data_IF_678259800574
#
_entry.id   IF_678259800574
#
_cell.length_a   1.000
_cell.length_b   1.000
_cell.length_c   1.000
_cell.angle_alpha   90.00
_cell.angle_beta   90.00
_cell.angle_gamma   90.00
#
_symmetry.space_group_name_H-M   'P 1'
#
loop_
_entity.id
_entity.type
_entity.pdbx_description
1 polymer ?
#
# COMPACT_ATOMS: atom_id res chain seq x y z
N UNK A 1 -14.58 -3.40 91.71
CA UNK A 1 -14.64 -2.84 89.73
C UNK A 1 -13.48 -1.65 89.73
N UNK A 2 -12.59 -3.05 88.84
CA UNK A 2 -11.70 -2.99 87.95
C UNK A 2 -11.80 -2.04 86.97
N UNK A 3 -11.03 -0.71 86.96
CA UNK A 3 -10.62 -0.11 85.95
C UNK A 3 -9.59 -0.28 85.20
N UNK A 4 -9.59 -0.99 84.41
CA UNK A 4 -8.89 -0.97 83.18
C UNK A 4 -8.53 0.23 82.90
N UNK A 5 -7.37 1.03 82.81
CA UNK A 5 -6.55 1.87 81.71
C UNK A 5 -6.61 1.21 80.30
N UNK A 6 -7.57 1.57 79.52
CA UNK A 6 -7.07 1.61 78.09
C UNK A 6 -5.82 2.51 77.82
N UNK A 7 -4.31 1.63 77.22
CA UNK A 7 -3.50 2.31 77.29
C UNK A 7 -4.21 2.80 75.40
N UNK A 8 -4.30 4.42 74.83
CA UNK A 8 -4.36 4.62 73.74
C UNK A 8 -2.92 4.41 73.33
N UNK A 9 -2.84 3.22 72.03
CA UNK A 9 -1.52 3.19 71.33
C UNK A 9 -1.58 4.67 70.50
N UNK A 10 -0.53 5.78 71.12
CA UNK A 10 -0.14 6.50 69.98
C UNK A 10 0.33 5.65 68.27
N UNK A 11 0.01 6.46 67.53
CA UNK A 11 -0.02 6.72 66.13
C UNK A 11 1.78 6.61 66.31
N UNK A 12 3.00 6.80 65.42
CA UNK A 12 3.71 6.80 65.11
C UNK A 12 4.26 7.77 63.95
N UNK A 13 5.47 8.33 64.01
CA UNK A 13 5.20 9.76 63.35
C UNK A 13 6.15 8.42 61.81
N UNK A 14 6.54 7.44 62.46
CA UNK A 14 6.94 6.09 60.86
C UNK A 14 5.67 5.88 60.90
N UNK A 15 4.98 5.31 61.01
CA UNK A 15 3.47 4.47 60.54
C UNK A 15 3.06 5.46 60.00
N UNK A 16 2.58 6.67 59.97
CA UNK A 16 1.81 8.11 58.92
C UNK A 16 3.01 7.99 57.79
N UNK A 17 4.28 8.01 58.00
CA UNK A 17 5.15 8.56 56.79
C UNK A 17 4.95 6.90 55.89
N UNK A 18 5.49 6.17 56.81
CA UNK A 18 5.40 4.31 55.20
C UNK A 18 3.73 4.59 54.63
N UNK A 19 2.62 4.84 55.41
CA UNK A 19 1.60 5.24 54.87
C UNK A 19 1.24 5.51 53.69
N UNK A 20 1.62 7.38 53.59
CA UNK A 20 2.03 8.25 52.87
C UNK A 20 2.76 7.12 51.32
N UNK A 21 3.65 7.06 52.01
CA UNK A 21 5.12 6.51 51.17
C UNK A 21 3.74 5.09 50.24
N UNK A 22 3.30 4.25 50.78
CA UNK A 22 3.07 3.48 49.81
C UNK A 22 1.56 3.75 48.83
N UNK A 23 1.02 5.25 49.70
CA UNK A 23 -0.09 5.67 48.98
C UNK A 23 0.56 6.43 47.64
N UNK A 24 1.92 7.30 47.39
CA UNK A 24 2.17 8.24 47.02
C UNK A 24 2.76 6.90 45.70
N UNK A 25 2.95 5.67 46.51
CA UNK A 25 3.48 5.01 45.08
C UNK A 25 2.46 4.28 44.41
N UNK A 26 1.67 3.76 45.18
CA UNK A 26 -0.02 3.29 44.63
C UNK A 26 -0.29 4.09 43.48
N UNK A 27 -0.60 5.59 43.81
CA UNK A 27 -0.89 6.82 42.80
C UNK A 27 -0.44 6.70 41.82
N UNK A 28 0.99 6.68 41.91
CA UNK A 28 1.91 7.03 40.75
C UNK A 28 1.98 5.20 39.59
N UNK A 29 1.49 4.31 40.18
CA UNK A 29 1.20 3.45 40.03
C UNK A 29 -0.09 3.27 38.70
N UNK A 30 -1.09 3.76 39.88
CA UNK A 30 -2.06 4.01 39.00
C UNK A 30 -2.12 5.06 37.75
N UNK A 31 -1.47 5.98 37.90
CA UNK A 31 -0.89 7.11 36.58
C UNK A 31 -0.60 6.44 35.42
N UNK A 32 0.73 5.78 35.90
CA UNK A 32 1.37 4.87 34.69
C UNK A 32 0.41 4.08 34.37
N UNK A 33 -0.49 2.76 34.96
CA UNK A 33 -1.61 2.43 34.09
C UNK A 33 -2.48 2.99 32.99
N UNK A 34 -3.05 4.53 33.44
CA UNK A 34 -3.78 4.99 32.79
C UNK A 34 -3.09 4.98 31.44
N UNK A 35 -1.92 6.06 31.33
CA UNK A 35 -1.17 6.54 30.48
C UNK A 35 -0.75 5.25 29.31
N UNK A 36 -0.66 4.18 29.64
CA UNK A 36 -0.41 2.86 29.26
C UNK A 36 -1.89 2.11 28.56
N UNK A 37 -2.74 2.18 29.33
CA UNK A 37 -4.37 1.81 28.71
C UNK A 37 -4.36 3.15 27.69
N UNK A 38 -4.48 4.22 27.70
CA UNK A 38 -4.58 4.95 26.71
C UNK A 38 -3.79 4.84 25.43
N UNK A 39 -2.39 4.90 25.52
CA UNK A 39 -1.35 4.29 24.08
C UNK A 39 -2.34 3.03 23.34
N UNK A 40 -2.60 2.23 24.15
CA UNK A 40 -3.51 0.79 23.98
C UNK A 40 -4.51 1.12 23.24
N UNK A 41 -5.38 2.10 23.89
CA UNK A 41 -6.99 2.21 23.25
C UNK A 41 -6.59 3.04 22.29
N UNK A 42 -5.86 3.96 21.55
CA UNK A 42 -5.93 4.82 20.75
C UNK A 42 -4.84 3.71 19.59
N UNK A 43 -4.04 3.04 19.84
CA UNK A 43 -3.37 1.84 18.85
C UNK A 43 -4.85 1.05 18.85
N UNK A 44 -5.77 0.65 19.43
CA UNK A 44 -7.22 -0.63 18.90
C UNK A 44 -8.02 0.05 18.53
N UNK A 45 -8.06 1.50 18.51
CA UNK A 45 -9.01 2.50 17.51
C UNK A 45 -8.36 2.47 16.14
N UNK A 46 -7.27 2.93 16.12
CA UNK A 46 -6.72 2.96 15.05
C UNK A 46 -6.99 1.87 14.13
N UNK A 47 -6.25 0.69 14.63
CA UNK A 47 -6.48 -0.44 14.14
C UNK A 47 -7.59 -1.04 13.76
N UNK A 48 -8.89 -0.33 14.15
CA UNK A 48 -10.10 -0.84 13.70
C UNK A 48 -9.91 -0.29 12.74
N UNK A 49 -10.31 1.41 12.63
CA UNK A 49 -10.56 2.29 11.51
C UNK A 49 -9.22 1.87 10.18
N UNK A 50 -8.17 1.16 10.20
CA UNK A 50 -7.83 0.94 9.55
C UNK A 50 -8.14 -0.61 8.73
N UNK A 51 -8.88 -1.37 9.63
CA UNK A 51 -9.41 -2.88 9.53
C UNK A 51 -10.55 -2.45 8.38
N UNK A 52 -11.53 -1.07 8.92
CA UNK A 52 -12.51 -0.63 8.22
C UNK A 52 -12.24 -0.50 7.08
N UNK A 53 -11.10 0.68 6.98
CA UNK A 53 -10.34 0.93 5.54
C UNK A 53 -9.67 0.20 4.43
N UNK A 54 -9.91 -0.71 4.69
CA UNK A 54 -8.94 -2.15 3.78
C UNK A 54 -10.20 -2.51 3.47
N UNK A 55 -10.99 -2.95 4.28
CA UNK A 55 -12.56 -3.65 3.84
C UNK A 55 -13.30 -2.84 2.94
N UNK A 56 -13.28 -0.94 2.92
CA UNK A 56 -13.61 -0.18 2.05
C UNK A 56 -13.12 -0.68 1.11
N UNK A 57 -11.72 -0.58 0.92
CA UNK A 57 -11.07 -0.33 -0.71
C UNK A 57 -11.19 -1.43 -0.73
N UNK A 58 -11.12 -2.75 -0.88
CA UNK A 58 -11.88 -4.04 -1.08
C UNK A 58 -12.90 -3.90 -1.75
N UNK A 59 -13.81 -3.13 -1.18
CA UNK A 59 -15.10 -3.01 -2.02
C UNK A 59 -15.01 -2.17 -2.97
N UNK A 60 -14.54 -1.15 -3.01
CA UNK A 60 -14.41 -0.03 -3.69
C UNK A 60 -13.49 -1.11 -5.27
N UNK A 61 -12.73 -1.78 -4.58
CA UNK A 61 -11.46 -2.42 -5.88
C UNK A 61 -13.01 -3.13 -6.74
N UNK A 62 -13.15 -4.48 -5.88
CA UNK A 62 -14.64 -5.16 -6.82
C UNK A 62 -15.81 -4.41 -7.06
N UNK A 63 -16.27 -3.59 -6.77
CA UNK A 63 -17.57 -2.85 -7.27
C UNK A 63 -17.09 -2.30 -8.51
N UNK A 64 -16.30 -1.39 -8.37
CA UNK A 64 -15.14 -0.55 -9.98
C UNK A 64 -14.81 -1.78 -11.01
N UNK A 65 -14.72 -3.20 -10.62
CA UNK A 65 -14.48 -3.82 -11.73
C UNK A 65 -12.89 -3.69 -12.12
N UNK A 66 -11.95 -3.07 -10.98
CA UNK A 66 -11.38 -2.85 -11.21
C UNK A 66 -9.80 -4.20 -11.45
N UNK A 67 -10.62 -5.75 -11.38
CA UNK A 67 -10.03 -7.11 -11.85
C UNK A 67 -10.24 -6.71 -13.30
N UNK A 68 -10.98 -6.41 -13.87
CA UNK A 68 -10.80 -6.47 -15.33
C UNK A 68 -9.33 -5.51 -16.01
N UNK A 69 -8.78 -6.22 -17.28
CA UNK A 69 -7.49 -5.01 -17.38
C UNK A 69 -8.04 -4.28 -18.58
N UNK A 70 -9.27 -4.44 -19.18
CA UNK A 70 -10.07 -3.81 -19.60
C UNK A 70 -10.27 -2.08 -19.47
N UNK A 71 -10.60 -1.84 -18.11
CA UNK A 71 -10.64 -0.95 -17.39
C UNK A 71 -9.46 0.16 -17.21
N UNK A 72 -8.25 -0.69 -17.05
CA UNK A 72 -6.78 -0.45 -17.22
C UNK A 72 -5.65 0.49 -17.83
N UNK A 73 -5.26 1.55 -17.75
CA UNK A 73 -4.78 2.21 -18.84
C UNK A 73 -2.82 2.06 -18.01
N UNK A 74 -2.26 2.04 -18.81
CA UNK A 74 -0.83 2.42 -18.05
C UNK A 74 -0.09 3.47 -19.43
N UNK A 75 0.71 4.30 -18.87
CA UNK A 75 1.36 5.49 -19.94
C UNK A 75 2.86 4.75 -20.63
N UNK A 76 1.87 4.91 -21.96
CA UNK A 76 3.41 4.49 -22.77
C UNK A 76 3.83 5.69 -23.36
N UNK A 77 5.65 5.57 -23.05
CA UNK A 77 6.30 6.72 -23.00
C UNK A 77 6.64 7.19 -24.50
N UNK A 78 6.84 6.00 -25.44
CA UNK A 78 6.88 5.64 -26.52
C UNK A 78 5.86 6.65 -27.46
N UNK A 79 4.52 6.31 -27.11
CA UNK A 79 3.47 7.31 -27.79
C UNK A 79 3.28 8.73 -26.99
N UNK A 80 3.77 8.63 -25.93
CA UNK A 80 3.66 10.17 -25.14
C UNK A 80 1.99 9.98 -25.00
N UNK A 81 1.54 8.69 -24.28
CA UNK A 81 -0.24 8.41 -24.29
C UNK A 81 -0.12 7.46 -24.00
N UNK A 82 -1.54 7.20 -22.78
CA UNK A 82 -2.38 6.07 -22.54
C UNK A 82 -2.49 4.94 -22.75
N UNK A 83 -2.80 3.60 -22.54
CA UNK A 83 -2.77 2.90 -23.70
C UNK A 83 -4.07 1.36 -22.92
N UNK A 84 -4.59 1.16 -23.27
CA UNK A 84 -5.14 0.15 -22.64
C UNK A 84 -3.81 -1.13 -22.25
N UNK A 85 -4.42 -2.05 -20.34
CA UNK A 85 -3.55 -3.29 -20.13
C UNK A 85 -3.97 -4.30 -21.80
N UNK A 86 -4.90 -4.28 -22.27
CA UNK A 86 -5.69 -5.41 -23.05
C UNK A 86 -5.04 -4.85 -24.54
N UNK A 87 -4.37 -3.88 -25.06
CA UNK A 87 -4.16 -3.35 -26.11
C UNK A 87 -2.57 -3.90 -26.54
N UNK A 88 -2.05 -3.85 -25.19
CA UNK A 88 -0.64 -4.00 -25.51
C UNK A 88 -0.38 -5.72 -25.38
N UNK A 89 0.46 -6.06 -26.18
CA UNK A 89 0.68 -8.01 -26.15
C UNK A 89 1.36 -8.79 -24.98
N UNK A 90 0.73 -8.25 -24.19
CA UNK A 90 0.60 -8.62 -22.48
C UNK A 90 -0.48 -9.30 -22.34
N UNK A 91 -2.05 -9.35 -23.08
CA UNK A 91 -2.91 -9.73 -22.70
C UNK A 91 -4.22 -9.10 -23.85
N UNK A 92 -3.75 -10.47 -24.99
CA UNK A 92 -4.68 -10.00 -26.14
C UNK A 92 -5.05 -11.77 -26.24
N UNK A 93 -6.71 -11.71 -26.48
CA UNK A 93 -7.00 -13.39 -27.05
C UNK A 93 -5.85 -13.84 -28.06
N UNK A 94 -6.00 -14.95 -28.08
CA UNK A 94 -4.79 -15.74 -29.39
C UNK A 94 -5.11 -15.09 -30.52
N UNK A 95 -4.62 -15.57 -31.54
CA UNK A 95 -4.85 -15.14 -32.74
C UNK A 95 -6.05 -14.96 -33.38
N UNK A 96 -6.62 -16.71 -32.74
CA UNK A 96 -7.97 -16.78 -33.36
C UNK A 96 -9.03 -16.02 -32.58
N UNK A 97 -8.91 -14.86 -31.70
CA UNK A 97 -9.62 -13.50 -31.10
C UNK A 97 -10.83 -14.08 -29.97
N UNK A 98 -10.05 -15.86 -29.41
CA UNK A 98 -10.54 -16.30 -28.54
C UNK A 98 -9.44 -16.44 -27.04
N UNK A 99 -10.24 -16.17 -25.99
CA UNK A 99 -10.01 -16.67 -24.91
C UNK A 99 -10.13 -17.77 -24.24
N UNK A 100 -8.73 -18.15 -24.40
CA UNK A 100 -8.86 -19.99 -24.34
C UNK A 100 -10.03 -20.66 -23.39
N UNK A 101 -10.49 -21.76 -24.32
CA UNK A 101 -10.95 -22.82 -24.20
C UNK A 101 -10.08 -23.77 -23.91
N UNK A 102 -9.88 -24.10 -23.10
CA UNK A 102 -8.57 -25.28 -22.67
C UNK A 102 -9.11 -26.40 -23.57
N UNK A 103 -8.23 -26.88 -24.24
CA UNK A 103 -8.20 -28.28 -25.51
C UNK A 103 -8.35 -27.91 -26.56
N UNK A 104 -7.90 -26.86 -27.31
CA UNK A 104 -8.34 -26.13 -28.31
C UNK A 104 -6.94 -25.90 -29.56
N UNK A 105 -5.78 -27.10 -30.44
CA UNK A 105 -4.97 -26.58 -31.01
C UNK A 105 -5.03 -25.33 -31.72
N UNK A 106 -4.96 -23.96 -31.56
CA UNK A 106 -5.30 -23.23 -32.12
C UNK A 106 -4.04 -22.32 -33.46
N UNK A 107 -2.76 -22.94 -33.48
CA UNK A 107 -1.77 -22.94 -34.12
C UNK A 107 -1.54 -23.86 -35.22
N UNK A 108 -1.92 -24.81 -34.50
CA UNK A 108 -2.17 -26.49 -35.54
C UNK A 108 -1.29 -27.09 -35.88
N UNK A 109 -0.26 -27.18 -34.51
CA UNK A 109 0.78 -27.55 -34.24
C UNK A 109 0.89 -29.39 -33.82
N UNK A 110 -0.36 -29.96 -33.67
CA UNK A 110 -0.59 -31.48 -32.98
C UNK A 110 -1.61 -31.10 -31.94
N UNK A 111 -1.06 -32.13 -30.65
CA UNK A 111 -2.23 -32.36 -29.57
C UNK A 111 -2.56 -30.58 -28.88
N UNK A 112 -3.69 -30.80 -28.52
CA UNK A 112 -3.45 -29.51 -27.69
C UNK A 112 -2.56 -29.87 -26.37
N UNK A 113 -1.64 -29.21 -26.50
CA UNK A 113 -0.08 -29.72 -25.47
C UNK A 113 0.21 -28.30 -24.78
N UNK A 114 -0.47 -27.06 -24.97
CA UNK A 114 0.02 -25.89 -24.29
C UNK A 114 -1.27 -25.21 -23.73
N UNK A 115 -0.99 -24.34 -22.51
CA UNK A 115 -2.23 -23.35 -22.24
C UNK A 115 -1.70 -22.22 -23.34
N UNK A 116 -0.95 -22.18 -23.76
CA UNK A 116 -0.73 -20.88 -24.93
C UNK A 116 -1.39 -20.48 -25.69
N UNK A 117 -2.77 -21.95 -26.52
CA UNK A 117 -3.62 -21.42 -27.05
C UNK A 117 -5.13 -20.96 -26.43
N UNK A 118 -4.49 -20.32 -25.05
CA UNK A 118 -4.94 -19.51 -24.11
C UNK A 118 -5.59 -17.75 -23.97
N UNK A 119 -4.64 -17.35 -24.92
CA UNK A 119 -4.75 -15.96 -25.74
C UNK A 119 -3.96 -15.04 -24.53
N UNK A 120 -2.93 -16.12 -24.23
CA UNK A 120 -1.56 -14.96 -23.39
C UNK A 120 -0.37 -15.08 -24.07
N UNK A 121 -0.02 -13.94 -24.44
CA UNK A 121 0.86 -13.15 -25.79
C UNK A 121 2.40 -14.34 -25.25
N UNK A 122 2.38 -15.04 -26.21
CA UNK A 122 4.04 -16.06 -25.85
C UNK A 122 4.89 -15.82 -24.87
N UNK A 123 4.89 -16.84 -23.80
CA UNK A 123 5.90 -16.70 -23.24
C UNK A 123 6.30 -16.01 -22.17
N UNK A 124 5.20 -15.46 -21.93
CA UNK A 124 5.63 -14.05 -20.14
C UNK A 124 4.87 -14.44 -19.14
N UNK A 125 5.30 -14.39 -18.41
CA UNK A 125 4.80 -14.75 -17.19
C UNK A 125 3.63 -13.39 -16.92
N UNK A 126 2.73 -13.89 -16.24
CA UNK A 126 1.55 -13.33 -15.62
C UNK A 126 2.33 -11.97 -15.05
N UNK A 127 1.82 -10.75 -15.60
CA UNK A 127 2.90 -9.75 -15.62
C UNK A 127 1.64 -9.26 -13.97
N UNK A 128 3.06 -8.34 -13.01
CA UNK A 128 2.38 -8.19 -11.73
C UNK A 128 2.05 -6.21 -11.95
N UNK A 129 1.37 -5.85 -11.82
CA UNK A 129 0.93 -4.31 -11.32
C UNK A 129 0.37 -3.91 -9.76
N UNK A 130 0.50 -2.68 -10.28
CA UNK A 130 -0.25 -1.51 -9.02
C UNK A 130 -0.52 -0.75 -9.52
N UNK A 131 -1.72 -0.67 -8.99
CA UNK A 131 -3.35 0.29 -9.71
C UNK A 131 -2.70 1.77 -9.14
N UNK A 132 -2.27 2.53 -9.23
CA UNK A 132 -2.39 3.70 -8.44
C UNK A 132 -2.79 5.13 -8.74
N UNK A 133 -4.11 5.31 -9.23
CA UNK A 133 -4.64 6.59 -10.42
C UNK A 133 -4.29 7.87 -9.50
N UNK A 134 -4.53 8.04 -8.39
CA UNK A 134 -4.11 9.08 -7.38
C UNK A 134 -2.99 9.51 -7.68
N UNK A 135 -2.16 9.04 -7.37
CA UNK A 135 -0.61 9.32 -8.18
C UNK A 135 -0.44 9.72 -9.56
N UNK A 136 -0.76 8.90 -10.47
CA UNK A 136 -0.72 9.42 -12.01
C UNK A 136 -1.41 10.63 -12.41
N UNK A 137 -2.41 10.53 -11.65
CA UNK A 137 -3.74 11.84 -11.61
C UNK A 137 -2.35 13.12 -11.24
N UNK A 138 -2.07 13.04 -10.17
CA UNK A 138 -0.86 13.66 -9.65
C UNK A 138 -0.08 14.45 -10.53
N UNK A 139 1.05 13.11 -10.83
CA UNK A 139 2.12 13.48 -11.84
C UNK A 139 1.59 13.84 -13.19
N UNK A 140 0.60 14.06 -13.82
CA UNK A 140 -0.15 14.46 -14.84
C UNK A 140 -0.63 15.80 -14.96
N UNK A 141 -0.77 16.70 -13.25
CA UNK A 141 -1.44 17.75 -13.30
C UNK A 141 0.01 18.43 -13.08
N UNK A 142 0.56 17.99 -12.65
CA UNK A 142 2.03 18.40 -12.28
C UNK A 142 3.35 18.62 -13.85
N UNK A 143 3.03 17.98 -14.55
CA UNK A 143 3.43 18.26 -15.70
C UNK A 143 4.87 17.31 -15.43
N UNK A 144 4.98 15.95 -14.51
CA UNK A 144 5.96 15.43 -14.58
C UNK A 144 6.41 14.40 -15.48
N UNK A 145 7.57 14.69 -16.57
CA UNK A 145 7.73 13.94 -17.14
C UNK A 145 8.78 13.37 -17.38
N UNK A 146 8.90 12.44 -16.11
CA UNK A 146 9.53 11.31 -15.51
C UNK A 146 8.66 10.40 -15.63
N UNK A 147 9.18 9.13 -16.68
CA UNK A 147 8.81 8.31 -17.24
C UNK A 147 8.82 6.99 -16.45
N UNK A 148 9.72 6.99 -15.36
CA UNK A 148 9.96 5.66 -14.68
C UNK A 148 9.17 5.91 -13.05
N UNK A 149 8.67 7.27 -13.10
CA UNK A 149 8.01 7.40 -11.76
C UNK A 149 6.71 7.69 -12.10
N UNK A 150 6.37 7.59 -13.42
CA UNK A 150 4.65 7.67 -13.65
C UNK A 150 4.49 6.36 -13.90
N UNK A 151 5.24 5.59 -14.52
CA UNK A 151 4.88 3.96 -15.18
C UNK A 151 5.15 2.98 -13.88
N UNK A 152 6.55 3.00 -13.26
CA UNK A 152 7.11 1.95 -12.49
C UNK A 152 6.32 1.90 -11.08
N UNK A 153 6.73 0.69 -10.74
CA UNK A 153 6.34 1.12 -9.36
C UNK A 153 7.63 -0.12 -8.33
N UNK A 154 8.99 0.10 -7.47
CA UNK A 154 9.09 1.26 -7.55
C UNK A 154 9.02 2.30 -8.36
N UNK A 155 8.91 3.71 -8.40
CA UNK A 155 8.98 4.78 -8.81
C UNK A 155 10.69 4.97 -9.51
N UNK A 156 11.78 3.99 -9.78
CA UNK A 156 13.25 4.26 -9.39
C UNK A 156 13.59 4.31 -11.11
N UNK A 157 14.73 4.92 -11.27
CA UNK A 157 15.36 4.55 -12.28
C UNK A 157 16.17 3.24 -12.46
N UNK A 158 16.18 2.41 -13.11
CA UNK A 158 17.22 1.08 -13.36
C UNK A 158 18.47 1.44 -14.10
N UNK A 159 19.18 0.86 -13.32
CA UNK A 159 20.57 1.16 -13.75
C UNK A 159 20.56 0.74 -15.39
N UNK A 160 21.31 1.45 -16.18
CA UNK A 160 21.02 0.94 -17.77
C UNK A 160 22.26 -0.30 -17.93
N UNK A 161 23.45 -0.11 -17.38
CA UNK A 161 24.23 -1.34 -16.94
C UNK A 161 23.78 -2.82 -16.57
N UNK A 162 22.61 -2.77 -15.96
CA UNK A 162 22.03 -3.90 -15.38
C UNK A 162 20.63 -3.82 -14.85
N UNK A 163 19.64 -4.10 -16.37
CA UNK A 163 18.52 -4.14 -16.01
C UNK A 163 17.83 -5.16 -15.33
N UNK A 164 18.26 -6.54 -14.70
CA UNK A 164 17.67 -7.45 -14.48
C UNK A 164 18.05 -7.70 -13.09
N UNK A 165 18.52 -6.50 -12.47
CA UNK A 165 18.77 -6.58 -11.19
C UNK A 165 17.34 -6.04 -10.82
N UNK A 166 16.72 -4.55 -10.88
CA UNK A 166 15.57 -4.05 -10.03
C UNK A 166 14.22 -4.53 -10.89
N UNK A 167 13.55 -5.23 -9.72
CA UNK A 167 12.08 -5.76 -9.94
C UNK A 167 10.83 -4.48 -9.84
N UNK A 168 10.28 -4.16 -11.13
CA UNK A 168 9.23 -3.31 -11.08
C UNK A 168 7.93 -3.83 -11.23
N UNK A 169 6.81 -3.47 -10.80
CA UNK A 169 5.88 -3.74 -11.38
C UNK A 169 5.13 -2.08 -12.32
N UNK A 170 4.35 -2.57 -13.50
CA UNK A 170 3.38 -1.98 -13.94
C UNK A 170 2.59 -0.80 -13.21
N UNK A 171 2.94 0.61 -12.82
CA UNK A 171 2.01 1.26 -12.09
C UNK A 171 0.85 1.67 -13.36
N UNK A 172 -0.80 1.40 -12.87
CA UNK A 172 -1.61 1.43 -13.91
C UNK A 172 -2.90 2.46 -13.29
N UNK A 173 -3.33 3.42 -14.11
CA UNK A 173 -4.79 3.95 -13.62
C UNK A 173 -5.78 3.27 -14.33
N UNK A 174 -6.81 3.73 -13.85
CA UNK A 174 -8.66 3.48 -14.26
C UNK A 174 -9.12 3.98 -15.42
N UNK A 175 -9.60 4.03 -16.56
CA UNK A 175 -10.14 4.90 -17.57
C UNK A 175 -10.98 5.68 -16.96
N UNK A 176 -11.35 7.25 -17.53
CA UNK A 176 -11.91 8.44 -17.54
C UNK A 176 -13.41 7.94 -17.92
N UNK A 177 -14.61 7.50 -16.66
CA UNK A 177 -15.77 7.03 -17.15
C UNK A 177 -16.27 8.34 -18.20
N UNK A 178 -15.89 9.63 -17.79
CA UNK A 178 -16.34 10.40 -18.69
C UNK A 178 -16.07 10.49 -19.98
N UNK A 179 -15.35 9.67 -20.51
CA UNK A 179 -14.68 9.70 -22.02
C UNK A 179 -14.28 8.62 -22.27
N UNK A 180 -15.46 7.44 -21.92
CA UNK A 180 -14.78 5.94 -22.35
C UNK A 180 -14.43 5.41 -23.50
N UNK A 181 -14.78 6.40 -25.04
CA UNK A 181 -14.10 5.84 -26.07
C UNK A 181 -12.73 6.53 -25.73
N UNK A 182 -11.82 7.34 -25.15
CA UNK A 182 -10.71 7.85 -25.26
C UNK A 182 -9.69 6.77 -23.77
N UNK A 183 -8.32 6.70 -24.16
CA UNK A 183 -7.31 6.18 -23.05
C UNK A 183 -7.30 7.27 -22.47
N UNK A 184 -8.64 8.13 -21.65
CA UNK A 184 -7.81 8.83 -20.55
C UNK A 184 -7.60 8.66 -19.12
N UNK A 185 -6.95 8.85 -18.47
CA UNK A 185 -6.55 8.30 -17.18
C UNK A 185 -7.07 9.32 -16.24
N UNK A 186 -8.09 8.93 -15.15
CA UNK A 186 -8.96 9.69 -13.82
C UNK A 186 -8.29 11.23 -13.93
N UNK A 187 -8.93 11.99 -13.70
CA UNK A 187 -8.64 13.17 -13.41
C UNK A 187 -8.25 13.30 -12.20
N UNK A 188 -7.37 13.94 -11.57
CA UNK A 188 -7.19 13.98 -10.00
C UNK A 188 -8.30 14.40 -9.13
N UNK A 189 -9.72 14.81 -8.86
CA UNK A 189 -10.49 14.63 -8.44
C UNK A 189 -11.61 13.64 -8.62
N UNK A 190 -11.47 12.88 -9.90
CA UNK A 190 -12.18 11.57 -9.42
C UNK A 190 -11.65 10.42 -8.50
N UNK A 191 -9.93 10.34 -9.37
CA UNK A 191 -8.86 10.03 -8.45
C UNK A 191 -8.96 9.97 -6.79
N UNK A 192 -8.70 11.02 -6.31
CA UNK A 192 -8.87 11.51 -5.25
C UNK A 192 -9.95 11.02 -4.43
N UNK A 193 -11.06 11.46 -4.73
CA UNK A 193 -12.81 10.99 -4.50
C UNK A 193 -12.97 8.87 -4.25
N UNK A 194 -12.30 8.35 -5.09
CA UNK A 194 -12.15 6.96 -5.40
C UNK A 194 -11.07 6.35 -4.52
N UNK A 195 -9.56 7.16 -4.12
CA UNK A 195 -8.73 6.41 -3.67
C UNK A 195 -8.14 6.85 -2.06
N UNK A 196 -9.18 8.17 -1.81
CA UNK A 196 -9.46 8.46 -0.60
C UNK A 196 -10.24 7.76 0.50
N UNK A 197 -9.75 7.62 1.91
CA UNK A 197 -10.87 6.73 2.68
C UNK A 197 -12.16 8.03 3.01
N UNK A 198 -13.23 7.36 3.09
CA UNK A 198 -14.13 8.34 2.81
C UNK A 198 -14.46 8.42 4.64
N UNK A 199 -14.23 8.13 5.62
CA UNK A 199 -14.48 7.65 6.65
C UNK A 199 -14.17 8.37 7.93
N UNK A 200 -12.84 9.07 7.32
CA UNK A 200 -12.27 9.76 8.49
C UNK A 200 -13.27 11.14 8.90
N UNK A 201 -14.35 11.22 9.85
CA UNK A 201 -14.75 12.76 10.31
C UNK A 201 -13.55 12.97 10.79
N UNK A 202 -13.74 14.37 9.83
CA UNK A 202 -12.63 15.38 10.37
C UNK A 202 -13.58 15.95 11.60
N UNK A 203 -13.32 16.12 12.52
CA UNK A 203 -13.23 16.82 13.92
C UNK A 203 -12.48 17.85 14.09
N UNK A 204 -13.02 18.84 14.11
CA UNK A 204 -12.31 20.55 14.70
C UNK A 204 -12.23 20.18 16.34
N UNK A 205 -10.99 20.07 17.03
CA UNK A 205 -11.21 19.78 17.78
C UNK A 205 -11.05 21.30 18.79
N UNK A 206 -11.86 21.63 19.22
CA UNK A 206 -12.24 23.56 20.13
C UNK A 206 -10.52 24.08 20.43
N UNK A 207 -10.59 24.63 20.36
CA UNK A 207 -9.61 25.52 21.42
C UNK A 207 -9.71 25.32 22.87
N UNK A 208 -10.76 25.16 23.26
CA UNK A 208 -11.48 25.43 24.40
C UNK A 208 -12.16 24.15 24.84
N UNK A 209 -11.29 23.82 26.32
CA UNK A 209 -11.64 22.56 27.57
C UNK A 209 -12.76 22.07 27.50
N UNK A 210 -13.87 23.07 27.12
CA UNK A 210 -15.64 23.29 27.45
C UNK A 210 -16.32 22.76 26.64
N UNK A 211 -15.53 22.85 25.39
CA UNK A 211 -16.43 22.81 24.05
C UNK A 211 -16.32 21.24 23.30
N UNK A 212 -17.14 20.37 22.73
CA UNK A 212 -17.33 19.66 22.19
C UNK A 212 -16.88 18.96 21.11
N UNK A 213 -16.14 18.39 20.81
CA UNK A 213 -15.26 18.17 19.32
C UNK A 213 -16.97 18.34 18.59
N UNK A 214 -16.54 18.98 16.93
CA UNK A 214 -17.52 19.43 16.23
C UNK A 214 -17.25 18.69 15.20
N UNK A 215 -17.63 17.87 14.42
CA UNK A 215 -17.98 17.61 13.15
C UNK A 215 -17.94 18.11 12.10
N UNK A 216 -16.67 18.68 10.94
CA UNK A 216 -16.92 19.93 10.11
C UNK A 216 -17.27 19.35 8.72
N UNK A 217 -18.17 19.79 7.89
CA UNK A 217 -18.98 19.70 6.69
C UNK A 217 -18.28 20.77 5.33
N UNK A 218 -18.15 20.34 4.28
CA UNK A 218 -17.77 21.47 3.33
C UNK A 218 -19.31 21.71 3.35
N UNK A 219 -19.10 23.14 2.95
CA UNK A 219 -20.42 24.10 1.82
C UNK A 219 -19.68 24.22 1.05
N UNK A 220 -20.35 23.60 -0.03
CA UNK A 220 -19.42 23.23 -1.74
C UNK A 220 -19.97 24.44 -1.91
N UNK A 221 -19.22 25.08 -2.22
CA UNK A 221 -19.06 26.79 -2.90
C UNK A 221 -19.43 26.33 -4.13
N UNK A 222 -20.39 26.84 -4.94
CA UNK A 222 -20.52 26.68 -6.57
C UNK A 222 -19.35 27.34 -6.95
N UNK A 223 -18.33 26.80 -7.69
CA UNK A 223 -17.70 27.58 -8.60
C UNK A 223 -18.67 27.52 -9.51
N UNK A 224 -18.11 28.77 -10.48
CA UNK A 224 -18.99 28.76 -11.48
C UNK A 224 -18.53 28.51 -12.84
N UNK A 225 -18.26 27.27 -12.44
CA UNK A 225 -17.80 26.65 -13.94
C UNK A 225 -18.87 24.83 -13.31
N UNK A 226 -19.21 24.59 -12.45
CA UNK A 226 -20.16 23.52 -12.12
C UNK A 226 -21.76 23.55 -12.98
N UNK A 227 -21.61 23.93 -14.16
CA UNK A 227 -22.92 23.89 -15.33
C UNK A 227 -23.30 22.49 -14.94
N UNK A 228 -23.63 21.90 -13.79
CA UNK A 228 -24.68 20.26 -14.24
C UNK A 228 -25.80 20.57 -14.10
N UNK A 229 -27.18 20.31 -14.65
CA UNK A 229 -28.18 20.68 -14.36
C UNK A 229 -28.90 19.70 -13.49
N UNK A 230 -28.81 20.14 -12.13
CA UNK A 230 -29.52 19.26 -11.42
C UNK A 230 -30.84 19.79 -10.97
N UNK A 231 -32.23 18.67 -10.84
CA UNK A 231 -33.29 19.02 -10.98
C UNK A 231 -33.70 19.01 -9.23
N UNK A 232 -34.24 20.22 -8.87
CA UNK A 232 -34.22 20.77 -7.31
C UNK A 232 -35.04 19.28 -6.72
N UNK A 233 -34.63 18.45 -5.42
CA UNK A 233 -35.65 17.54 -5.14
C UNK A 233 -36.82 18.03 -3.95
N UNK A 234 -36.65 19.71 -3.84
CA UNK A 234 -37.62 20.64 -3.23
C UNK A 234 -37.39 20.53 -1.49
N UNK A 235 -36.39 20.24 -0.76
CA UNK A 235 -36.33 20.08 0.44
C UNK A 235 -35.18 21.02 1.21
N UNK A 236 -35.94 22.22 2.07
CA UNK A 236 -34.59 22.92 2.72
C UNK A 236 -33.86 22.29 3.60
N UNK A 237 -32.68 22.08 3.48
CA UNK A 237 -31.99 21.41 3.97
C UNK A 237 -31.22 22.09 4.68
N UNK A 238 -30.90 23.21 4.98
CA UNK A 238 -30.17 23.99 5.99
C UNK A 238 -31.01 24.81 6.99
N UNK A 239 -32.19 24.80 6.39
CA UNK A 239 -33.54 25.40 7.61
C UNK A 239 -33.93 26.72 7.45
N UNK A 240 -33.58 27.34 6.56
CA UNK A 240 -33.56 29.02 6.35
C UNK A 240 -34.94 29.42 5.92
N UNK A 241 -35.51 28.21 5.42
CA UNK A 241 -36.68 28.49 5.17
C UNK A 241 -37.30 28.72 3.24
N UNK A 242 -36.11 29.24 2.68
CA UNK A 242 -36.06 29.40 1.20
C UNK A 242 -35.91 27.31 0.88
N UNK A 243 -36.08 26.99 -0.80
CA UNK A 243 -35.61 26.02 -1.02
C UNK A 243 -35.03 26.60 -2.55
N UNK A 244 -33.76 26.59 -2.42
CA UNK A 244 -33.18 27.07 -3.58
C UNK A 244 -31.51 26.04 -3.75
N UNK A 245 -30.76 26.61 -5.06
CA UNK A 245 -29.76 25.90 -5.70
C UNK A 245 -28.76 25.84 -4.80
N UNK A 246 -28.57 26.84 -3.86
CA UNK A 246 -27.36 26.96 -3.06
C UNK A 246 -27.46 26.48 -1.75
N UNK A 247 -29.06 25.90 -1.93
CA UNK A 247 -29.19 24.56 -0.57
C UNK A 247 -29.11 23.40 -0.72
N UNK A 248 -28.63 22.65 -1.88
CA UNK A 248 -28.67 21.50 -2.70
C UNK A 248 -26.81 21.36 -2.95
N UNK A 249 -25.92 22.85 -2.56
CA UNK A 249 -24.95 22.10 -2.48
C UNK A 249 -24.29 21.33 -1.39
N UNK A 250 -24.59 19.45 -2.04
CA UNK A 250 -24.14 18.68 -1.01
C UNK A 250 -23.58 19.05 0.08
N UNK A 251 -23.50 18.87 1.17
CA UNK A 251 -22.45 19.16 2.26
C UNK A 251 -22.02 17.89 2.46
N UNK A 252 -20.48 17.62 1.51
CA UNK A 252 -19.69 16.81 1.83
C UNK A 252 -19.37 17.01 2.81
N UNK A 253 -18.65 15.64 3.50
CA UNK A 253 -18.14 15.42 4.42
C UNK A 253 -16.62 15.73 4.04
N UNK A 254 -16.14 16.80 4.81
CA UNK A 254 -14.94 16.68 4.81
C UNK A 254 -14.27 15.92 5.43
N UNK A 255 -13.34 15.27 4.98
CA UNK A 255 -12.59 14.06 4.89
C UNK A 255 -11.27 14.61 4.75
N UNK A 256 -10.30 14.66 5.77
CA UNK A 256 -9.14 15.37 5.99
C UNK A 256 -8.23 14.68 4.40
N UNK A 257 -8.92 13.58 3.58
CA UNK A 257 -8.17 13.10 2.98
C UNK A 257 -6.71 12.91 3.36
N UNK A 258 -6.41 12.61 4.38
CA UNK A 258 -4.78 12.34 5.26
C UNK A 258 -4.90 10.49 4.81
N UNK A 259 -5.82 9.73 4.52
CA UNK A 259 -5.92 8.64 4.27
C UNK A 259 -5.98 8.34 2.80
N UNK A 260 -4.84 7.68 2.06
CA UNK A 260 -5.37 7.04 0.64
C UNK A 260 -4.79 5.99 0.70
N UNK A 261 -4.79 5.35 -0.07
CA UNK A 261 -5.00 3.85 -0.90
C UNK A 261 -4.43 3.20 -2.21
N UNK A 262 -3.77 2.58 -2.28
CA UNK A 262 -3.41 1.95 -3.78
C UNK A 262 -3.37 0.17 -3.75
N UNK A 263 -3.44 -0.19 -4.92
CA UNK A 263 -3.46 -2.00 -5.19
C UNK A 263 -2.63 -2.70 -5.53
N UNK A 264 -2.09 -3.49 -5.04
CA UNK A 264 -0.73 -4.02 -5.77
C UNK A 264 -1.22 -5.60 -6.28
N UNK A 265 -1.42 -6.17 -7.46
CA UNK A 265 -1.80 -7.26 -8.09
C UNK A 265 -0.75 -7.95 -8.07
N UNK A 266 -0.28 -9.39 -7.28
CA UNK A 266 1.17 -10.19 -8.00
C UNK A 266 0.63 -11.66 -8.07
N UNK A 267 0.70 -12.16 -9.39
CA UNK A 267 0.50 -13.69 -9.34
C UNK A 267 0.72 -14.22 -8.55
N UNK A 268 -0.15 -15.50 -8.26
CA UNK A 268 0.18 -16.39 -7.17
C UNK A 268 0.45 -17.51 -7.34
N UNK A 269 1.81 -17.63 -7.66
CA UNK A 269 2.90 -18.77 -8.13
C UNK A 269 3.01 -19.91 -6.99
N UNK A 270 1.97 -20.20 -6.24
CA UNK A 270 2.30 -21.27 -4.94
C UNK A 270 2.09 -22.74 -5.40
N UNK A 271 1.45 -22.57 -6.52
CA UNK A 271 0.83 -23.59 -7.65
C UNK A 271 2.35 -24.56 -8.51
N UNK A 272 2.95 -23.85 -8.69
CA UNK A 272 3.88 -23.81 -10.56
C UNK A 272 4.91 -24.44 -9.34
N UNK A 273 4.81 -26.03 -9.50
CA UNK A 273 6.15 -26.69 -9.16
C UNK A 273 5.61 -28.20 -9.54
N UNK A 274 5.08 -29.06 -10.18
CA UNK A 274 4.99 -30.70 -10.87
C UNK A 274 5.85 -31.00 -12.03
N UNK A 275 7.13 -30.93 -11.85
CA UNK A 275 7.79 -31.57 -12.75
C UNK A 275 8.27 -31.21 -14.04
N UNK A 276 9.17 -30.02 -14.00
CA UNK A 276 10.06 -29.23 -15.16
C UNK A 276 9.54 -29.64 -16.48
N UNK A 277 8.67 -28.72 -16.89
CA UNK A 277 8.03 -28.18 -17.95
C UNK A 277 7.05 -27.04 -17.88
N UNK A 278 7.26 -25.71 -18.08
CA UNK A 278 6.38 -24.92 -18.36
C UNK A 278 5.87 -23.54 -17.73
N UNK A 279 5.61 -22.53 -17.78
CA UNK A 279 5.34 -22.17 -16.75
C UNK A 279 3.65 -21.92 -17.04
N UNK A 280 3.12 -22.25 -16.35
CA UNK A 280 1.50 -22.29 -16.52
C UNK A 280 1.13 -20.63 -16.06
N UNK A 281 0.57 -20.10 -17.13
CA UNK A 281 0.19 -18.25 -16.94
C UNK A 281 -0.81 -18.51 -15.27
N UNK A 282 -1.10 -17.98 -14.66
CA UNK A 282 -1.97 -18.30 -13.39
C UNK A 282 -2.81 -17.01 -13.70
N UNK A 283 -4.52 -17.12 -13.42
CA UNK A 283 -5.75 -16.55 -13.41
C UNK A 283 -5.51 -15.87 -11.98
N UNK A 284 -5.24 -16.64 -10.35
CA UNK A 284 -4.95 -16.25 -9.53
C UNK A 284 -4.13 -15.08 -9.27
N UNK A 285 -4.54 -14.31 -8.56
CA UNK A 285 -3.46 -13.22 -7.92
C UNK A 285 -3.58 -12.63 -7.07
N UNK A 286 -2.74 -12.81 -5.79
CA UNK A 286 -2.74 -11.78 -4.32
C UNK A 286 -3.26 -10.68 -4.41
N UNK A 287 -4.30 -9.74 -4.06
CA UNK A 287 -4.42 -8.20 -4.31
C UNK A 287 -4.02 -8.13 -2.65
N UNK A 288 -3.15 -7.19 -3.09
CA UNK A 288 -2.48 -6.07 -1.99
C UNK A 288 -3.12 -4.88 -1.47
N UNK A 289 -3.54 -4.27 -0.76
CA UNK A 289 -4.29 -3.57 -0.68
C UNK A 289 -3.85 -2.36 0.03
N UNK A 290 -2.91 -1.54 -0.07
CA UNK A 290 -1.89 -1.24 0.74
C UNK A 290 -2.58 0.42 0.94
N UNK A 291 -2.69 0.85 2.28
CA UNK A 291 -3.20 2.10 3.07
C UNK A 291 -2.56 2.88 3.30
N UNK A 292 -1.93 4.44 2.94
CA UNK A 292 -1.21 5.69 3.64
C UNK A 292 -2.22 6.22 4.46
N UNK A 293 -0.98 6.84 5.41
CA UNK A 293 -1.71 8.20 6.21
C UNK A 293 -0.36 9.18 5.68
N UNK A 294 -1.50 10.47 5.44
CA UNK A 294 -0.53 11.31 4.52
C UNK A 294 0.48 10.99 4.03
N UNK A 295 0.06 10.02 2.51
CA UNK A 295 0.88 9.83 1.62
C UNK A 295 1.37 10.63 0.59
N UNK A 296 2.61 11.13 0.64
CA UNK A 296 3.60 12.13 -0.37
C UNK A 296 3.46 11.75 -1.73
N UNK A 297 3.29 12.29 -2.94
CA UNK A 297 2.36 12.14 -4.16
C UNK A 297 3.29 12.94 -4.56
N UNK A 298 3.92 14.36 -4.60
CA UNK A 298 4.61 15.52 -5.55
C UNK A 298 6.14 15.01 -5.54
N UNK A 299 6.06 14.45 -6.79
CA UNK A 299 7.26 14.13 -7.30
C UNK A 299 8.27 15.45 -8.17
N UNK A 300 7.86 16.31 -7.81
CA UNK A 300 8.46 17.26 -8.34
C UNK A 300 9.92 17.97 -8.85
N UNK A 301 10.96 17.22 -7.36
CA UNK A 301 12.59 17.16 -7.82
C UNK A 301 12.86 16.33 -6.87
N UNK A 302 14.01 15.86 -7.63
CA UNK A 302 15.78 15.09 -7.32
C UNK A 302 15.48 14.41 -6.03
N UNK A 303 15.65 12.74 -6.78
CA UNK A 303 16.46 11.64 -6.04
C UNK A 303 16.86 11.83 -4.63
N UNK A 304 16.47 12.43 -3.33
CA UNK A 304 16.54 12.12 -2.32
C UNK A 304 15.85 12.90 -0.95
N UNK A 305 14.71 12.79 -1.31
CA UNK A 305 13.50 13.33 -0.64
C UNK A 305 13.50 12.14 0.25
N UNK A 306 13.42 11.99 1.89
CA UNK A 306 13.31 10.60 2.44
C UNK A 306 11.75 10.30 2.43
N UNK A 307 10.83 11.06 2.26
CA UNK A 307 9.42 10.75 1.77
C UNK A 307 9.23 10.19 0.38
N UNK A 308 10.13 10.29 -0.23
CA UNK A 308 9.78 9.34 -1.51
C UNK A 308 9.62 8.02 -1.44
N UNK A 309 9.09 7.31 -2.32
CA UNK A 309 9.55 5.34 -2.77
C UNK A 309 10.80 5.56 -2.48
N UNK A 310 11.44 4.21 -2.08
CA UNK A 310 12.89 4.20 -2.06
C UNK A 310 13.48 2.71 -2.08
N UNK A 311 14.43 2.29 -3.02
CA UNK A 311 15.09 1.22 -2.86
C UNK A 311 16.22 1.09 -2.41
N UNK A 312 16.22 0.15 -1.23
CA UNK A 312 17.17 -0.40 -0.09
C UNK A 312 17.75 -1.68 -0.25
N UNK A 313 19.07 -2.06 -0.39
CA UNK A 313 19.25 -3.55 -0.02
C UNK A 313 19.17 -4.37 0.33
N UNK A 314 18.89 -5.56 0.65
CA UNK A 314 18.47 -6.65 1.80
C UNK A 314 19.60 -7.46 1.46
N UNK A 315 20.29 -8.27 2.80
CA UNK A 315 20.85 -9.39 3.04
C UNK A 315 19.82 -9.65 4.04
N UNK A 316 19.57 -11.38 3.84
CA UNK A 316 19.32 -11.81 4.82
C UNK A 316 20.03 -12.38 5.99
N UNK A 317 20.32 -12.14 7.33
CA UNK A 317 21.21 -12.44 8.08
C UNK A 317 21.13 -14.18 8.62
N UNK A 318 19.90 -14.95 8.03
CA UNK A 318 19.19 -16.24 8.53
C UNK A 318 18.44 -16.84 7.06
N UNK A 319 18.45 -17.61 7.39
CA UNK A 319 18.12 -18.71 6.13
C UNK A 319 16.39 -19.07 6.50
N UNK A 320 15.94 -17.91 7.31
CA UNK A 320 14.81 -17.72 8.35
C UNK A 320 13.18 -17.44 7.22
N UNK A 321 12.82 -18.86 7.42
CA UNK A 321 11.09 -18.80 7.11
C UNK A 321 10.53 -17.67 8.12
N UNK A 322 9.53 -16.62 7.46
CA UNK A 322 8.48 -16.20 8.06
C UNK A 322 9.08 -14.30 8.08
N UNK A 323 10.08 -14.51 7.12
CA UNK A 323 10.22 -12.71 6.82
C UNK A 323 11.71 -12.44 7.90
N UNK A 324 11.80 -13.15 9.15
CA UNK A 324 13.44 -13.48 9.30
C UNK A 324 13.98 -12.08 9.71
N UNK A 325 15.35 -12.55 10.33
CA UNK A 325 16.18 -10.96 10.30
C UNK A 325 17.17 -10.97 9.05
N UNK A 326 16.96 -9.26 9.16
CA UNK A 326 16.91 -9.06 7.54
C UNK A 326 17.74 -7.53 7.60
N UNK A 327 19.02 -7.73 6.99
CA UNK A 327 19.79 -6.10 6.98
C UNK A 327 19.61 -5.03 5.83
N UNK A 328 18.92 -4.28 6.22
CA UNK A 328 18.88 -3.29 5.17
C UNK A 328 19.98 -2.33 4.68
N UNK A 329 20.50 -1.91 3.75
CA UNK A 329 21.52 -0.88 3.28
C UNK A 329 21.03 0.07 2.44
N UNK A 330 22.27 1.06 2.71
CA UNK A 330 21.83 2.14 1.16
C UNK A 330 23.18 2.98 1.60
N UNK A 331 23.36 3.41 0.80
CA UNK A 331 24.29 4.55 0.68
C UNK A 331 24.43 6.01 1.27
N UNK A 332 23.09 6.21 1.53
CA UNK A 332 22.81 7.83 2.81
C UNK A 332 21.70 6.70 3.64
N UNK A 333 22.45 7.49 4.57
CA UNK A 333 21.66 7.07 6.14
C UNK A 333 20.43 7.69 6.25
N UNK A 334 20.18 8.62 5.40
CA UNK A 334 18.72 9.26 5.78
C UNK A 334 17.43 8.27 4.84
N UNK A 335 17.94 7.23 3.95
CA UNK A 335 17.29 6.39 3.97
C UNK A 335 17.01 5.32 4.65
N UNK A 336 17.60 5.13 5.29
CA UNK A 336 17.51 4.04 6.72
C UNK A 336 17.00 4.34 7.86
N UNK A 337 15.94 5.83 7.81
CA UNK A 337 15.31 6.05 8.16
C UNK A 337 13.75 5.77 8.67
N UNK A 338 13.88 3.93 8.80
CA UNK A 338 12.32 3.04 9.01
C UNK A 338 12.20 3.35 10.66
N UNK A 339 10.95 3.03 10.85
CA UNK A 339 10.29 2.68 12.42
C UNK A 339 10.00 1.15 12.75
N UNK A 340 9.71 0.84 13.63
CA UNK A 340 9.08 -0.37 14.37
C UNK A 340 7.60 -0.11 13.61
N UNK A 341 6.75 -1.04 13.13
CA UNK A 341 5.46 -0.85 12.65
C UNK A 341 5.28 -0.65 11.06
N UNK A 342 6.96 0.05 10.54
CA UNK A 342 6.33 0.28 8.93
C UNK A 342 6.47 -0.76 8.21
N UNK A 343 5.68 -0.03 6.89
CA UNK A 343 5.62 -1.39 6.04
C UNK A 343 7.23 -1.41 5.09
N UNK A 344 7.04 -2.63 4.34
CA UNK A 344 8.17 -2.93 3.22
C UNK A 344 7.58 -3.76 2.60
N UNK A 345 8.07 -3.93 0.89
CA UNK A 345 7.54 -4.39 0.09
C UNK A 345 8.62 -5.38 -0.54
N UNK A 346 8.77 -7.02 -0.12
CA UNK A 346 10.09 -7.36 -1.22
C UNK A 346 9.91 -7.55 -2.38
N UNK A 347 10.96 -7.60 -3.53
CA UNK A 347 11.00 -7.55 -4.89
C UNK A 347 11.77 -8.43 -5.19
N UNK A 348 11.72 -9.69 -6.23
CA UNK A 348 12.41 -10.65 -6.21
C UNK A 348 12.16 -10.75 -7.94
N UNK A 349 13.09 -11.31 -8.55
CA UNK A 349 12.97 -12.31 -10.15
C UNK A 349 13.23 -13.30 -9.98
N UNK A 350 12.23 -14.40 -10.49
CA UNK A 350 12.27 -15.52 -10.71
C UNK A 350 12.39 -15.85 -11.65
N UNK A 351 13.02 -17.37 -12.24
CA UNK A 351 12.30 -18.06 -13.38
C UNK A 351 11.13 -18.07 -13.82
N UNK A 352 10.28 -17.85 -12.65
CA UNK A 352 8.67 -18.22 -13.11
C UNK A 352 8.40 -16.62 -12.86
N UNK A 353 9.13 -15.64 -12.78
CA UNK A 353 8.45 -14.27 -13.23
C UNK A 353 8.72 -13.71 -11.54
N UNK A 354 8.41 -12.05 -12.05
CA UNK A 354 8.46 -11.07 -10.80
C UNK A 354 7.66 -11.74 -9.88
N UNK A 355 8.12 -11.00 -8.43
CA UNK A 355 7.62 -11.49 -7.43
C UNK A 355 7.62 -10.37 -6.47
N UNK A 356 6.13 -10.09 -5.69
CA UNK A 356 6.40 -8.60 -4.55
C UNK A 356 5.45 -9.38 -3.82
N UNK A 357 5.65 -9.18 -2.49
CA UNK A 357 4.97 -9.49 -0.54
C UNK A 357 5.34 -8.05 -0.46
N UNK A 358 4.24 -8.20 0.82
CA UNK A 358 4.47 -7.32 1.91
C UNK A 358 4.76 -7.21 3.23
N UNK A 359 5.67 -6.80 3.97
CA UNK A 359 6.34 -6.89 5.47
C UNK A 359 6.33 -6.18 5.96
N UNK A 360 5.57 -6.07 7.02
CA UNK A 360 5.76 -5.46 8.59
C UNK A 360 6.87 -5.22 9.00
N UNK A 361 7.75 -4.24 9.65
CA UNK A 361 8.80 -4.21 10.25
C UNK A 361 8.49 -4.53 11.91
N UNK A 362 9.09 -5.60 12.36
CA UNK A 362 8.39 -6.40 13.45
C UNK A 362 9.56 -5.25 14.61
N UNK A 363 11.39 -5.42 13.95
CA UNK A 363 11.83 -4.88 14.78
C UNK A 363 13.36 -3.78 14.24
N UNK A 364 13.52 -3.02 14.89
CA UNK A 364 14.50 -2.76 13.84
C UNK A 364 15.72 -2.31 14.86
N UNK A 365 16.99 -1.86 14.65
CA UNK A 365 18.20 -1.27 15.48
C UNK A 365 18.01 0.26 15.37
N UNK A 366 17.83 1.15 16.78
CA UNK A 366 17.42 2.19 16.47
C UNK A 366 19.31 3.11 15.63
N UNK A 367 20.39 2.73 15.99
CA UNK A 367 21.61 3.01 15.49
C UNK A 367 21.58 2.50 13.97
N UNK A 368 21.96 3.26 13.02
CA UNK A 368 22.75 3.01 11.71
C UNK A 368 24.31 3.01 11.89
N UNK A 369 24.68 1.63 11.28
CA UNK A 369 25.68 1.64 11.26
C UNK A 369 26.53 1.92 10.19
N UNK A 370 27.81 2.05 9.87
CA UNK A 370 28.74 1.89 8.58
C UNK A 370 29.00 0.77 8.03
N UNK A 371 29.39 1.00 6.91
CA UNK A 371 29.77 -0.25 5.92
C UNK A 371 31.11 0.50 5.89
N UNK A 372 32.59 -0.71 6.23
CA UNK A 372 34.03 -0.21 5.64
C UNK A 372 34.66 -1.18 4.76
N UNK A 373 35.00 -1.14 3.91
CA UNK A 373 35.45 -1.80 3.24
C UNK A 373 37.01 -2.05 3.62
N UNK A 374 37.82 -3.06 2.96
CA UNK A 374 38.83 -3.37 3.42
C UNK A 374 40.08 -1.94 3.71
N UNK A 375 40.11 -0.66 2.74
CA UNK A 375 40.98 0.33 2.74
C UNK A 375 40.42 1.21 4.08
N UNK A 376 39.19 0.72 4.43
CA UNK A 376 38.89 1.68 5.70
C UNK A 376 37.77 2.87 5.05
N UNK A 377 37.35 2.62 3.54
CA UNK A 377 36.38 3.21 2.96
C UNK A 377 35.09 3.36 3.26
N UNK A 378 34.02 4.62 4.01
CA UNK A 378 32.97 4.17 3.95
C UNK A 378 32.16 3.62 2.77
N UNK A 379 31.50 2.65 2.14
CA UNK A 379 31.04 2.04 1.38
C UNK A 379 29.55 2.37 1.45
N UNK A 380 29.07 2.56 2.66
CA UNK A 380 27.13 2.26 2.98
C UNK A 380 27.26 2.39 4.27
N UNK A 381 25.82 2.68 4.70
CA UNK A 381 25.43 2.32 5.84
C UNK A 381 24.06 1.51 6.01
N UNK A 382 24.30 0.41 7.11
CA UNK A 382 22.97 0.05 7.11
C UNK A 382 22.31 -0.68 8.90
N UNK A 383 21.16 -0.88 8.80
CA UNK A 383 20.22 -1.17 9.93
C UNK A 383 19.81 -2.88 9.96
N UNK A 384 20.05 -3.38 11.32
CA UNK A 384 19.38 -4.62 11.32
C UNK A 384 18.40 -4.92 11.78
N UNK A 385 16.71 -5.93 11.29
CA UNK A 385 15.75 -5.66 10.91
C UNK A 385 15.13 -6.72 11.59
N UNK A 386 14.22 -7.17 11.98
CA UNK A 386 13.29 -8.38 12.10
C UNK A 386 12.10 -7.67 11.17
N UNK A 387 11.43 -9.40 10.37
CA UNK A 387 10.14 -8.40 9.76
C UNK A 387 8.77 -9.49 9.99
N UNK A 388 8.14 -9.25 9.68
CA UNK A 388 7.12 -10.22 9.74
C UNK A 388 5.98 -10.06 8.45
N UNK A 389 6.10 -11.40 8.22
CA UNK A 389 5.19 -11.68 6.96
C UNK A 389 5.17 -13.34 6.09
N UNK A 390 4.33 -13.64 5.52
CA UNK A 390 4.82 -14.58 4.67
C UNK A 390 5.96 -15.72 4.52
N UNK A 391 6.50 -16.73 4.55
CA UNK A 391 7.84 -16.87 3.92
C UNK A 391 8.54 -16.41 2.81
N UNK A 392 9.38 -15.76 3.00
CA UNK A 392 10.38 -15.23 1.36
C UNK A 392 11.35 -16.63 1.11
N UNK A 393 11.69 -17.84 1.00
CA UNK A 393 11.99 -18.54 1.21
C UNK A 393 11.13 -19.53 -0.56
N UNK A 394 11.87 -19.43 -1.23
CA UNK A 394 11.41 -20.13 -2.57
C UNK A 394 12.34 -21.26 -2.96
N UNK A 395 11.88 -22.20 -3.28
CA UNK A 395 12.84 -23.66 -3.71
C UNK A 395 13.97 -22.92 -4.86
N UNK A 396 13.34 -22.05 -5.64
CA UNK A 396 13.93 -21.45 -7.02
C UNK A 396 14.70 -20.95 -6.41
N UNK A 397 15.02 -20.18 -5.80
CA UNK A 397 15.98 -19.35 -5.24
C UNK A 397 16.89 -20.10 -4.58
N UNK A 398 17.06 -21.25 -4.20
CA UNK A 398 17.74 -22.51 -3.93
C UNK A 398 18.69 -23.45 -4.49
N UNK A 399 18.08 -23.22 -5.90
CA UNK A 399 18.78 -24.01 -6.97
C UNK A 399 19.96 -24.61 -7.00
N UNK A 400 19.90 -26.17 -6.57
CA UNK A 400 20.80 -26.87 -6.62
C UNK A 400 21.77 -27.10 -7.70
N UNK A 401 22.93 -26.44 -8.31
CA UNK A 401 23.56 -26.42 -9.17
C UNK A 401 24.36 -25.43 -9.21
N UNK A 402 23.95 -24.05 -8.31
CA UNK A 402 25.38 -22.72 -8.00
C UNK A 402 25.55 -21.76 -8.42
N UNK A 403 24.72 -21.29 -9.20
CA UNK A 403 24.00 -19.50 -9.14
C UNK A 403 23.15 -18.87 -8.54
N UNK A 404 23.64 -18.62 -7.27
CA UNK A 404 22.49 -18.26 -6.39
C UNK A 404 22.34 -16.50 -6.77
N UNK A 405 23.33 -15.85 -7.75
CA UNK A 405 23.83 -14.73 -7.68
C UNK A 405 22.68 -14.14 -8.82
N UNK A 406 21.92 -14.85 -9.37
CA UNK A 406 20.91 -14.65 -10.45
C UNK A 406 20.00 -13.20 -9.75
N UNK A 407 19.55 -14.09 -8.82
CA UNK A 407 18.08 -12.99 -8.61
C UNK A 407 18.25 -12.34 -7.02
N UNK A 408 18.42 -10.91 -7.08
CA UNK A 408 18.94 -10.49 -5.71
C UNK A 408 17.71 -9.54 -5.24
N UNK A 409 16.92 -10.21 -4.16
CA UNK A 409 15.82 -9.46 -3.47
C UNK A 409 16.17 -7.78 -3.08
N UNK A 410 15.60 -7.21 -3.86
CA UNK A 410 15.34 -6.03 -3.16
C UNK A 410 13.98 -5.57 -2.52
N UNK A 411 14.21 -4.50 -1.56
CA UNK A 411 13.24 -3.47 -0.28
C UNK A 411 12.96 -2.69 -1.00
N UNK A 412 11.42 -2.38 -1.43
CA UNK A 412 11.24 -0.55 -1.37
C UNK A 412 10.29 -0.62 -0.12
N UNK A 413 10.58 0.53 0.21
CA UNK A 413 9.80 1.68 1.36
C UNK A 413 9.40 2.10 0.86
N UNK A 414 7.93 2.59 1.43
CA UNK A 414 7.21 3.67 1.09
C UNK A 414 6.53 4.44 2.41
N UNK A 415 7.07 5.35 2.57
CA UNK A 415 6.70 6.25 4.32
C UNK A 415 5.49 5.93 3.95
N UNK A 416 5.06 6.40 5.13
CA UNK A 416 3.05 6.20 5.42
C UNK A 416 2.49 4.97 5.16
N UNK A 417 2.92 4.18 4.88
CA UNK A 417 2.34 2.97 4.83
C UNK A 417 1.37 2.44 6.34
N UNK A 418 0.14 2.58 6.92
CA UNK A 418 -0.20 1.91 7.68
C UNK A 418 -0.91 0.84 7.86
N UNK A 419 -1.14 0.15 6.71
CA UNK A 419 -1.39 -1.08 7.20
C UNK A 419 -1.11 -1.64 5.02
N UNK A 420 -1.45 -3.04 5.21
CA UNK A 420 -1.57 -3.47 4.10
C UNK A 420 -2.44 -4.98 4.40
N UNK A 421 -3.87 -5.19 3.39
CA UNK A 421 -4.86 -6.01 3.40
C UNK A 421 -4.42 -6.60 2.32
N UNK A 422 -4.38 -8.21 2.55
CA UNK A 422 -4.21 -9.44 1.32
C UNK A 422 -5.06 -10.00 0.83
N UNK A 423 -5.28 -10.22 -0.09
CA UNK A 423 -6.98 -11.19 -0.48
C UNK A 423 -6.28 -11.74 -2.29
N UNK A 424 -6.10 -13.74 -2.22
CA UNK A 424 -6.15 -13.78 -3.23
C UNK A 424 -7.35 -13.45 -4.20
N UNK A 425 -7.70 -12.80 -5.54
CA UNK A 425 -8.61 -12.64 -6.35
C UNK A 425 -8.17 -13.50 -7.73
N UNK A 426 -8.86 -13.79 -8.30
CA UNK A 426 -8.53 -13.85 -9.90
C UNK A 426 -9.29 -12.46 -10.63
N UNK A 427 -8.36 -12.19 -11.54
CA UNK A 427 -8.28 -11.65 -12.87
C UNK A 427 -9.47 -11.84 -13.57
N UNK A 428 -10.67 -10.87 -13.91
CA UNK A 428 -11.49 -11.17 -14.71
C UNK A 428 -11.59 -11.37 -16.32
N UNK A 429 -11.52 -12.39 -17.60
CA UNK A 429 -10.91 -12.39 -18.29
C UNK A 429 -12.05 -12.12 -19.63
N UNK A 430 -13.30 -12.28 -19.07
CA UNK A 430 -14.02 -11.76 -19.87
C UNK A 430 -15.47 -11.01 -19.63
N UNK A 431 -16.63 -10.23 -20.23
CA UNK A 431 -17.47 -9.41 -20.13
C UNK A 431 -18.68 -10.39 -20.21
N UNK A 432 -18.43 -12.01 -20.10
CA UNK A 432 -19.47 -12.82 -20.52
C UNK A 432 -19.92 -13.24 -18.91
N UNK A 433 -21.27 -11.88 -18.40
CA UNK A 433 -22.35 -12.30 -17.64
C UNK A 433 -23.23 -10.78 -18.16
#
# INVERSE_FOLDING_TARGET
MNYRKQHLAGVTIVEVLFSVGIIVTGLLGVAGLIMVAGAQMTQGLEADAMSNAGLNAIAEFDTRKMRRPDSLLWYNPSTNSFTSVLSSDLYGPGADNRWGEAMIDDDNNGPPDDINEAGYGDDEPSPSFCIDPFFIAQQVVDGNTNFYESNLFPGIQVPAANPNQIVQMRRVTLKNLAFPTQNLPLSLLQSREIFTIKDDLVFNIPTAATELPQQSWITDQATANASSPRQTNGIDDDHDGVVDEFDEANVKRLNAAETSWMATLTPNRNRMNVAGWRLEPTDQYLLSIVIFNNRFINYTDANAAPEKERLLNITFLNRGFGGGEVRFSHTNPAALKLKHGDWVMLSANSEIGSCFRWYRISYIEDETRTLIDVSGTITGHYRDATLKGPDWNRPEWHAVGGNPAAYTTHVTFIPGVVGVFEKTIRIESTSLY
#
